data_IF_418430281599
#
_entry.id   IF_418430281599
#
_cell.length_a   1.000
_cell.length_b   1.000
_cell.length_c   1.000
_cell.angle_alpha   90.00
_cell.angle_beta   90.00
_cell.angle_gamma   90.00
#
_symmetry.space_group_name_H-M   'P 1'
#
loop_
_entity.id
_entity.type
_entity.pdbx_description
1 polymer ?
#
# COMPACT_ATOMS: atom_id res chain seq x y z
N UNK A 1 4.95 -2.50 47.20
CA UNK A 1 4.39 -1.30 46.32
C UNK A 1 3.75 -1.93 45.22
N UNK A 2 2.87 -2.16 45.04
CA UNK A 2 1.75 -2.66 43.48
C UNK A 2 2.00 -1.91 42.71
N UNK A 3 3.13 -1.55 41.83
CA UNK A 3 2.82 -0.65 40.49
C UNK A 3 0.95 -1.37 39.78
N UNK A 4 0.36 -0.46 39.90
CA UNK A 4 -1.07 -0.56 39.18
C UNK A 4 -0.45 -0.18 37.76
N UNK A 5 -1.34 -1.24 37.59
CA UNK A 5 -0.79 -1.30 35.50
C UNK A 5 -2.18 -0.74 35.26
N UNK A 6 -1.96 0.50 35.01
CA UNK A 6 -3.17 1.25 34.30
C UNK A 6 -3.03 0.77 33.05
N UNK A 7 -3.92 -0.23 32.61
CA UNK A 7 -4.08 -0.35 31.13
C UNK A 7 -4.03 0.98 30.42
N UNK A 8 -3.20 1.55 29.34
CA UNK A 8 -3.42 2.61 29.18
C UNK A 8 -4.78 2.70 28.20
N UNK A 9 -5.37 3.52 28.23
CA UNK A 9 -6.49 4.34 27.43
C UNK A 9 -6.85 4.69 26.56
N UNK A 10 -6.98 4.07 25.21
CA UNK A 10 -6.63 4.77 23.94
C UNK A 10 -7.89 5.65 23.66
N UNK A 11 -7.64 6.93 22.96
CA UNK A 11 -8.01 8.31 22.51
C UNK A 11 -9.28 7.55 21.83
N UNK A 12 -10.34 8.53 21.04
CA UNK A 12 -11.04 8.04 20.44
C UNK A 12 -10.55 8.25 19.08
N UNK A 13 -9.72 9.15 19.45
CA UNK A 13 -8.62 9.54 17.61
C UNK A 13 -7.84 8.85 17.69
N UNK A 14 -7.17 7.71 18.45
CA UNK A 14 -6.57 6.76 17.90
C UNK A 14 -7.03 5.67 17.35
N UNK A 15 -8.14 5.59 17.63
CA UNK A 15 -8.79 4.04 17.05
C UNK A 15 -10.16 4.66 15.99
N UNK A 16 -10.10 5.87 15.79
CA UNK A 16 -10.63 6.62 14.80
C UNK A 16 -9.40 6.81 13.51
N UNK A 17 -8.25 6.79 13.63
CA UNK A 17 -6.86 6.76 12.99
C UNK A 17 -6.58 5.93 12.58
N UNK A 18 -6.54 4.53 13.10
CA UNK A 18 -6.37 3.01 12.99
C UNK A 18 -7.49 2.69 11.93
N UNK A 19 -8.69 2.81 12.55
CA UNK A 19 -9.77 2.19 11.36
C UNK A 19 -9.84 2.98 10.36
N UNK A 20 -9.45 4.00 9.81
CA UNK A 20 -9.11 4.79 8.82
C UNK A 20 -7.67 3.85 7.86
N UNK A 21 -6.86 4.24 8.56
CA UNK A 21 -5.71 3.24 8.10
C UNK A 21 -6.12 2.00 7.40
N UNK A 22 -7.03 1.13 8.30
CA UNK A 22 -7.45 -0.60 8.46
C UNK A 22 -8.05 -0.01 6.65
N UNK A 23 -9.33 0.38 6.52
CA UNK A 23 -9.94 0.85 5.41
C UNK A 23 -9.31 1.66 4.26
N UNK A 24 -7.61 2.12 3.99
CA UNK A 24 -7.07 2.48 3.40
C UNK A 24 -7.12 4.32 3.36
N UNK A 25 -7.78 4.60 4.10
CA UNK A 25 -8.30 6.34 3.72
C UNK A 25 -7.19 7.01 4.73
N UNK A 26 -5.42 7.01 4.50
CA UNK A 26 -4.71 7.88 4.78
C UNK A 26 -5.16 8.77 5.10
N UNK A 27 -6.16 9.56 4.15
CA UNK A 27 -5.93 10.94 4.29
C UNK A 27 -6.80 12.08 5.42
N UNK A 28 -7.92 10.77 5.98
CA UNK A 28 -8.64 11.50 6.61
C UNK A 28 -7.79 10.60 8.42
N UNK A 29 -6.86 9.60 8.54
CA UNK A 29 -5.68 9.50 9.53
C UNK A 29 -5.27 10.56 9.33
N UNK A 30 -4.17 11.54 8.69
CA UNK A 30 -3.80 12.37 8.59
C UNK A 30 -4.06 13.56 9.00
N UNK A 31 -5.81 13.59 8.80
CA UNK A 31 -6.10 14.94 9.31
C UNK A 31 -6.61 14.90 10.71
N UNK A 32 -7.27 13.48 11.52
CA UNK A 32 -6.87 13.46 12.92
C UNK A 32 -6.44 13.23 13.73
N UNK A 33 -4.75 12.79 13.34
CA UNK A 33 -3.56 12.62 14.01
C UNK A 33 -2.77 14.26 13.82
N UNK A 34 -3.52 15.01 13.35
CA UNK A 34 -3.16 16.68 12.80
C UNK A 34 -3.46 17.35 13.66
N UNK A 35 -4.99 17.28 14.63
CA UNK A 35 -6.04 17.73 14.87
C UNK A 35 -5.20 17.54 16.33
N UNK A 36 -4.39 16.48 16.74
CA UNK A 36 -3.62 16.43 18.13
C UNK A 36 -4.90 15.90 19.18
N UNK A 37 -5.85 14.31 18.33
CA UNK A 37 -6.50 14.00 18.84
C UNK A 37 -6.36 12.40 19.93
N UNK A 38 -4.90 12.14 19.69
CA UNK A 38 -3.91 11.11 19.78
C UNK A 38 -3.91 11.56 21.47
N UNK A 39 -4.01 10.02 22.09
CA UNK A 39 -3.31 10.29 23.70
C UNK A 39 -1.90 9.42 23.34
N UNK A 40 -1.66 8.56 22.90
CA UNK A 40 -0.27 7.90 23.14
C UNK A 40 0.59 8.77 21.60
N UNK A 41 1.51 9.62 22.13
CA UNK A 41 2.55 10.08 21.06
C UNK A 41 3.08 9.47 20.27
N UNK A 42 3.38 8.25 20.69
CA UNK A 42 3.88 7.31 20.12
C UNK A 42 3.32 6.34 19.14
N UNK A 43 2.26 6.13 19.38
CA UNK A 43 1.59 5.57 18.82
C UNK A 43 0.79 6.20 17.55
N UNK A 44 0.41 7.90 17.66
CA UNK A 44 0.33 8.86 16.77
C UNK A 44 1.41 9.02 15.98
N UNK A 45 2.19 8.92 16.17
CA UNK A 45 3.71 8.87 15.50
C UNK A 45 3.26 7.86 14.31
N UNK A 46 3.76 6.67 14.81
CA UNK A 46 4.26 5.53 13.98
C UNK A 46 2.90 5.59 12.62
N UNK A 47 1.20 6.24 13.14
CA UNK A 47 0.30 5.54 12.67
C UNK A 47 0.68 7.25 11.47
N UNK A 48 1.16 8.11 11.77
CA UNK A 48 1.40 9.14 11.07
C UNK A 48 2.22 8.65 9.76
N UNK A 49 3.65 7.89 10.31
CA UNK A 49 4.40 7.06 9.21
C UNK A 49 3.96 6.33 8.44
N UNK A 50 2.54 5.73 9.42
CA UNK A 50 2.03 4.23 8.55
C UNK A 50 1.33 5.20 7.06
N UNK A 51 0.50 6.27 7.50
CA UNK A 51 -0.32 7.06 6.52
C UNK A 51 0.50 8.15 5.33
N UNK A 52 1.53 8.17 5.60
CA UNK A 52 2.47 8.85 4.53
C UNK A 52 3.18 7.97 4.03
N UNK A 53 3.52 6.62 4.18
CA UNK A 53 3.95 5.28 3.57
C UNK A 53 2.47 4.91 2.38
N UNK A 54 1.67 4.63 2.71
CA UNK A 54 0.05 5.13 2.44
C UNK A 54 -0.05 6.10 1.13
N UNK A 55 0.18 7.22 1.37
CA UNK A 55 0.44 8.74 0.73
C UNK A 55 1.23 8.01 -0.47
N UNK A 56 2.77 8.31 0.07
CA UNK A 56 3.73 7.94 -1.12
C UNK A 56 2.80 6.51 -2.21
N UNK A 57 2.48 5.37 -1.65
CA UNK A 57 2.70 4.28 -2.44
C UNK A 57 1.15 4.64 -3.22
N UNK A 58 0.29 5.26 -2.54
CA UNK A 58 -1.21 6.04 -3.95
C UNK A 58 -0.24 6.74 -4.79
N UNK A 59 1.00 7.70 -4.50
CA UNK A 59 1.56 8.71 -5.46
C UNK A 59 2.16 7.88 -6.38
N UNK A 60 2.65 6.72 -6.30
CA UNK A 60 3.86 5.78 -7.05
C UNK A 60 4.92 5.91 -6.82
N UNK A 61 5.33 6.30 -5.35
CA UNK A 61 6.58 6.58 -4.83
C UNK A 61 7.11 5.22 -3.89
N UNK A 62 6.74 3.88 -4.67
CA UNK A 62 6.60 2.62 -3.89
C UNK A 62 8.19 2.37 -2.78
N UNK A 63 9.40 3.02 -3.29
CA UNK A 63 10.33 2.98 -2.84
C UNK A 63 10.71 3.75 -1.30
N UNK A 64 10.00 5.18 -1.45
CA UNK A 64 9.52 5.56 -0.36
C UNK A 64 9.28 5.18 0.28
N UNK A 65 7.58 4.42 0.07
CA UNK A 65 6.67 3.77 0.59
C UNK A 65 7.50 2.73 1.38
N UNK A 66 7.76 1.67 1.03
CA UNK A 66 9.09 0.60 1.61
C UNK A 66 9.97 1.03 2.57
N UNK A 67 10.89 1.61 2.41
CA UNK A 67 11.61 2.48 3.48
C UNK A 67 10.63 3.33 5.02
N UNK A 68 9.74 4.17 4.03
CA UNK A 68 8.57 4.29 5.34
C UNK A 68 7.91 3.50 6.13
N UNK A 69 7.68 2.50 5.60
CA UNK A 69 7.14 1.33 6.74
C UNK A 69 8.52 0.75 7.29
N UNK A 70 9.67 0.39 6.28
CA UNK A 70 10.67 0.30 7.50
C UNK A 70 10.96 1.21 8.83
N UNK A 71 10.77 2.53 8.49
CA UNK A 71 10.83 3.13 10.01
C UNK A 71 9.76 3.30 10.73
N UNK A 72 8.43 2.53 10.38
CA UNK A 72 7.64 2.23 11.45
C UNK A 72 7.45 0.95 11.87
N UNK A 73 7.95 0.10 11.11
CA UNK A 73 8.55 -1.41 11.56
C UNK A 73 9.34 -1.23 12.70
N UNK A 74 10.47 -0.71 12.49
CA UNK A 74 11.89 0.03 13.41
C UNK A 74 11.64 0.19 14.71
N UNK A 75 10.86 1.06 14.66
CA UNK A 75 9.85 2.16 15.87
C UNK A 75 8.78 1.10 16.90
N UNK A 76 8.03 -0.07 15.97
CA UNK A 76 7.64 -0.88 16.81
C UNK A 76 8.13 -1.67 17.25
N UNK A 77 9.26 -2.65 16.52
CA UNK A 77 10.68 -3.55 17.25
C UNK A 77 10.92 -3.00 18.14
N UNK A 78 11.74 -1.48 18.57
CA UNK A 78 12.19 -0.74 19.44
C UNK A 78 11.22 -1.02 20.63
N UNK A 79 10.23 -0.32 20.85
CA UNK A 79 8.78 -0.09 22.24
C UNK A 79 8.88 -1.52 22.12
N UNK A 80 8.30 -2.62 21.38
CA UNK A 80 8.00 -4.07 21.99
C UNK A 80 8.71 -4.89 21.95
N UNK A 81 10.12 -5.00 23.06
CA UNK A 81 10.99 -6.14 22.52
C UNK A 81 10.38 -7.55 23.16
N UNK A 82 10.65 -8.38 21.71
CA UNK A 82 10.09 -9.42 21.44
C UNK A 82 9.45 -9.84 20.66
N UNK A 83 8.96 -8.65 19.85
CA UNK A 83 7.84 -8.76 18.73
C UNK A 83 9.18 -9.20 17.71
N UNK A 84 8.55 -10.79 16.55
CA UNK A 84 9.60 -10.76 15.90
C UNK A 84 9.24 -10.33 14.40
N UNK A 85 11.01 -10.30 14.06
CA UNK A 85 11.21 -9.74 12.94
C UNK A 85 11.59 -10.47 12.02
N UNK A 86 11.15 -10.53 10.74
CA UNK A 86 11.72 -10.86 9.55
C UNK A 86 13.02 -10.83 9.41
N UNK A 87 13.88 -11.69 9.01
CA UNK A 87 15.33 -11.93 8.08
C UNK A 87 15.01 -10.68 7.16
N UNK A 88 16.37 -9.80 6.91
CA UNK A 88 16.31 -9.08 6.11
C UNK A 88 16.79 -9.75 4.84
N UNK A 89 16.28 -9.59 3.66
CA UNK A 89 15.63 -10.29 2.66
C UNK A 89 16.84 -9.71 1.28
N UNK A 90 18.12 -9.50 1.63
CA UNK A 90 19.05 -8.19 0.75
C UNK A 90 18.76 -6.71 0.97
N UNK A 91 17.62 -6.60 1.70
CA UNK A 91 17.44 -4.85 1.78
C UNK A 91 17.91 -4.54 3.71
N UNK A 92 17.74 -3.21 3.61
CA UNK A 92 18.06 -2.97 4.80
C UNK A 92 16.82 -2.41 5.97
N UNK A 93 15.85 -2.81 5.36
CA UNK A 93 14.67 -2.45 5.89
C UNK A 93 14.17 -3.35 6.86
N UNK A 94 13.84 -3.24 8.01
CA UNK A 94 13.55 -3.78 8.95
C UNK A 94 12.19 -4.12 8.55
N UNK A 95 11.29 -5.51 8.94
CA UNK A 95 10.13 -6.07 8.67
C UNK A 95 9.34 -7.13 9.69
N UNK A 96 8.70 -6.87 10.12
CA UNK A 96 7.68 -7.37 11.12
C UNK A 96 7.80 -8.42 10.44
N UNK A 97 7.57 -9.32 11.49
CA UNK A 97 6.57 -10.89 11.17
C UNK A 97 5.31 -10.63 11.95
N UNK A 98 4.41 -11.84 11.54
CA UNK A 98 2.77 -11.56 11.87
C UNK A 98 2.70 -11.92 13.40
N UNK A 99 1.92 -10.85 13.85
CA UNK A 99 1.72 -10.84 15.52
C UNK A 99 1.40 -11.92 15.81
N UNK A 100 1.88 -12.63 17.00
CA UNK A 100 0.76 -14.23 17.57
C UNK A 100 -0.48 -13.09 17.97
N UNK A 101 -1.93 -13.61 17.73
CA UNK A 101 -3.30 -13.25 17.69
C UNK A 101 -3.33 -12.26 19.31
N UNK A 102 -3.43 -11.18 19.98
CA UNK A 102 -3.61 -10.49 20.69
C UNK A 102 -4.78 -9.65 20.57
N UNK A 103 -5.56 -9.19 21.30
CA UNK A 103 -6.25 -7.91 20.99
C UNK A 103 -5.56 -6.47 21.72
N UNK A 104 -5.84 -5.57 20.98
CA UNK A 104 -5.25 -4.36 21.37
C UNK A 104 -4.80 -3.23 20.36
N UNK A 105 -5.15 -1.96 20.73
CA UNK A 105 -4.61 -0.87 19.42
C UNK A 105 -3.24 -1.16 19.10
N UNK A 106 -2.17 -1.48 20.09
CA UNK A 106 -0.94 -1.26 19.63
C UNK A 106 -0.72 -2.68 18.86
N UNK A 107 -1.38 -4.21 19.41
CA UNK A 107 -1.69 -4.60 17.98
C UNK A 107 -1.95 -4.60 16.67
N UNK A 108 -3.06 -3.66 16.47
CA UNK A 108 -3.52 -3.08 15.06
C UNK A 108 -2.85 -2.43 14.41
N UNK A 109 -1.86 -1.71 15.22
CA UNK A 109 -1.08 -0.77 14.69
C UNK A 109 0.61 -1.75 13.91
N UNK A 110 0.27 -2.61 14.80
CA UNK A 110 1.70 -4.00 14.64
C UNK A 110 1.41 -4.33 12.98
N UNK A 111 -0.42 -5.00 13.05
CA UNK A 111 -0.60 -5.71 11.95
C UNK A 111 -0.81 -5.11 11.37
N UNK A 112 -1.61 -3.63 10.97
CA UNK A 112 -1.31 -2.32 9.94
C UNK A 112 -0.22 -2.56 9.13
N UNK A 113 1.01 -1.98 9.95
CA UNK A 113 2.51 -1.63 9.12
C UNK A 113 2.59 -3.04 9.01
N UNK A 114 2.31 -4.16 9.29
CA UNK A 114 2.99 -5.99 8.87
C UNK A 114 2.04 -6.04 7.42
N UNK A 115 0.73 -5.84 7.51
CA UNK A 115 -0.23 -5.64 6.08
C UNK A 115 0.54 -5.14 5.30
N UNK A 116 0.93 -3.52 5.44
CA UNK A 116 1.24 -2.90 4.14
C UNK A 116 2.75 -2.86 3.78
N UNK A 117 3.44 -3.74 4.57
CA UNK A 117 4.67 -4.35 4.84
C UNK A 117 4.62 -5.66 3.55
N UNK A 118 3.84 -6.21 4.11
CA UNK A 118 3.49 -8.36 3.17
C UNK A 118 2.93 -7.45 1.60
N UNK A 119 1.72 -6.66 1.48
CA UNK A 119 1.63 -6.43 -0.05
C UNK A 119 2.52 -5.49 -0.78
N UNK A 120 3.12 -4.41 0.03
CA UNK A 120 4.27 -3.71 -0.82
C UNK A 120 5.40 -4.66 -1.51
N UNK A 121 5.75 -6.11 -0.40
CA UNK A 121 6.79 -6.99 -0.17
C UNK A 121 6.70 -7.84 -1.60
N UNK A 122 4.61 -8.00 -1.36
CA UNK A 122 4.40 -8.82 -2.94
C UNK A 122 4.26 -8.39 -3.75
N UNK A 123 4.04 -7.19 -4.07
CA UNK A 123 4.18 -6.32 -5.08
C UNK A 123 5.73 -6.43 -5.74
N UNK A 124 6.54 -6.45 -4.73
CA UNK A 124 7.99 -5.91 -5.11
C UNK A 124 8.43 -7.68 -5.82
N UNK A 125 8.48 -8.27 -5.03
CA UNK A 125 8.85 -10.01 -5.77
C UNK A 125 7.64 -10.25 -6.82
N UNK A 126 6.47 -9.75 -7.35
CA UNK A 126 5.81 -9.79 -8.34
C UNK A 126 6.55 -9.25 -9.66
N UNK A 127 6.92 -8.03 -9.22
CA UNK A 127 7.36 -7.38 -10.14
C UNK A 127 9.01 -7.80 -10.70
N UNK A 128 10.12 -8.11 -9.52
CA UNK A 128 10.85 -9.29 -9.87
C UNK A 128 10.84 -10.40 -10.89
N UNK A 129 9.61 -11.54 -10.78
CA UNK A 129 9.46 -12.49 -11.23
C UNK A 129 8.12 -12.16 -12.12
N UNK A 130 9.00 -12.52 -13.42
CA UNK A 130 8.38 -12.41 -14.47
C UNK A 130 7.47 -13.29 -15.31
N UNK A 131 6.07 -13.25 -15.67
CA UNK A 131 5.46 -14.15 -16.27
C UNK A 131 6.29 -14.46 -17.36
N UNK A 132 6.03 -15.90 -18.04
CA UNK A 132 6.28 -16.31 -19.19
C UNK A 132 5.72 -15.61 -20.73
N UNK A 133 6.18 -14.84 -21.52
CA UNK A 133 5.67 -14.54 -22.64
C UNK A 133 5.50 -13.00 -22.46
N UNK A 134 5.36 -12.18 -21.43
CA UNK A 134 5.43 -11.22 -20.74
C UNK A 134 6.53 -10.32 -21.10
N UNK A 135 6.84 -9.40 -21.87
CA UNK A 135 7.93 -8.29 -21.62
C UNK A 135 8.06 -7.66 -20.16
N UNK A 136 9.40 -7.98 -19.45
CA UNK A 136 9.08 -7.16 -17.95
C UNK A 136 9.21 -6.16 -17.79
N UNK A 137 9.35 -4.96 -19.13
CA UNK A 137 8.61 -3.45 -19.02
C UNK A 137 7.53 -3.50 -18.98
N UNK A 138 6.40 -4.31 -19.75
CA UNK A 138 5.03 -4.07 -20.01
C UNK A 138 4.10 -4.81 -18.33
N UNK A 139 4.81 -6.38 -17.82
CA UNK A 139 4.66 -6.59 -16.71
C UNK A 139 4.94 -5.66 -15.91
N UNK A 140 5.53 -4.97 -15.23
CA UNK A 140 5.73 -3.72 -14.65
C UNK A 140 5.03 -2.55 -14.68
N UNK A 141 4.73 -2.01 -15.88
CA UNK A 141 3.59 -1.27 -16.49
C UNK A 141 2.38 -1.66 -15.32
N UNK A 142 1.57 -3.01 -15.80
CA UNK A 142 0.93 -3.24 -15.70
C UNK A 142 0.21 -3.61 -13.97
N UNK A 143 1.18 -4.03 -13.80
CA UNK A 143 1.64 -3.84 -11.70
C UNK A 143 1.44 -2.92 -10.96
N UNK A 144 1.95 -1.82 -11.63
CA UNK A 144 1.70 -0.06 -11.45
C UNK A 144 0.21 0.58 -11.75
N UNK A 145 -0.23 -0.32 -12.82
CA UNK A 145 -1.40 -0.01 -12.55
C UNK A 145 -2.66 -0.40 -12.11
N UNK A 146 -2.32 -2.00 -11.57
CA UNK A 146 -2.84 -2.50 -10.50
C UNK A 146 -3.14 -1.54 -9.47
N UNK A 147 -1.83 -1.30 -9.10
CA UNK A 147 -1.84 -0.64 -7.59
C UNK A 147 -3.01 1.07 -7.90
N UNK A 148 -2.54 1.27 -9.26
CA UNK A 148 -3.45 2.46 -9.31
C UNK A 148 -4.59 2.27 -9.02
N UNK A 149 -5.21 1.21 -9.49
CA UNK A 149 -6.42 0.90 -9.70
C UNK A 149 -6.97 0.63 -7.97
N UNK A 150 -6.34 0.11 -7.19
CA UNK A 150 -6.22 -0.61 -5.71
C UNK A 150 -6.55 0.83 -4.76
N UNK A 151 -5.29 1.94 -4.96
CA UNK A 151 -4.97 2.95 -4.57
C UNK A 151 -6.08 4.21 -4.64
N UNK A 152 -6.39 4.63 -6.01
CA UNK A 152 -6.66 5.82 -6.80
C UNK A 152 -8.46 5.53 -7.65
N UNK A 153 -8.20 4.82 -8.55
CA UNK A 153 -9.30 4.90 -9.48
C UNK A 153 -10.55 4.13 -8.58
N UNK A 154 -10.52 3.50 -7.99
CA UNK A 154 -11.05 2.57 -7.42
C UNK A 154 -11.66 2.92 -5.96
N UNK A 155 -10.87 3.35 -5.39
CA UNK A 155 -10.93 3.56 -3.96
C UNK A 155 -11.87 4.68 -4.16
N UNK A 156 -12.90 4.54 -3.41
CA UNK A 156 -14.39 5.89 -2.70
C UNK A 156 -13.62 6.90 -1.78
N UNK A 157 -13.04 7.02 -1.43
CA UNK A 157 -12.48 7.57 -0.09
C UNK A 157 -11.58 8.37 -0.04
N UNK A 158 -10.54 7.60 -1.76
CA UNK A 158 -9.24 8.58 -1.95
C UNK A 158 -9.58 9.13 -3.86
N UNK A 159 -10.19 8.54 -4.26
CA UNK A 159 -11.01 8.90 -5.32
C UNK A 159 -10.12 10.17 -5.83
N UNK A 160 -10.30 10.37 -6.79
CA UNK A 160 -9.32 12.12 -7.61
C UNK A 160 -10.53 12.56 -8.56
N UNK A 161 -11.60 11.76 -9.18
CA UNK A 161 -12.74 12.80 -9.53
C UNK A 161 -14.52 12.61 -9.10
N UNK A 162 -15.00 13.50 -9.30
CA UNK A 162 -16.07 13.47 -9.64
C UNK A 162 -16.78 12.35 -11.12
N UNK A 163 -17.88 12.02 -10.70
CA UNK A 163 -18.10 11.43 -12.49
C UNK A 163 -18.72 12.78 -13.40
N UNK A 164 -17.39 12.97 -14.44
CA UNK A 164 -17.69 14.25 -15.45
C UNK A 164 -17.77 13.75 -16.33
N UNK A 165 -18.56 13.73 -17.71
CA UNK A 165 -18.17 13.54 -19.11
C UNK A 165 -17.02 12.69 -19.47
N UNK A 166 -17.34 11.67 -19.86
CA UNK A 166 -16.05 10.65 -20.35
C UNK A 166 -14.99 10.95 -21.16
N UNK A 167 -15.08 12.61 -22.08
CA UNK A 167 -14.31 12.78 -23.13
C UNK A 167 -13.49 13.60 -22.14
N UNK A 168 -13.52 13.96 -21.51
CA UNK A 168 -12.77 15.09 -20.49
C UNK A 168 -11.92 14.29 -19.42
N UNK A 169 -12.17 12.66 -19.14
CA UNK A 169 -11.51 12.17 -17.98
C UNK A 169 -10.56 11.29 -18.85
N UNK A 170 -10.65 10.80 -20.36
CA UNK A 170 -9.67 10.73 -21.20
C UNK A 170 -8.38 11.45 -21.38
N UNK A 171 -8.28 12.93 -21.83
CA UNK A 171 -7.74 13.74 -21.59
C UNK A 171 -6.67 14.14 -20.08
N UNK A 172 -7.47 13.89 -19.56
CA UNK A 172 -7.06 13.81 -17.54
C UNK A 172 -5.97 12.72 -17.40
N UNK A 173 -6.55 11.01 -17.75
CA UNK A 173 -5.79 10.63 -17.54
C UNK A 173 -5.11 10.14 -18.75
N UNK A 174 -4.78 10.61 -19.72
CA UNK A 174 -3.49 10.39 -20.74
C UNK A 174 -2.36 11.50 -20.28
N UNK A 175 -2.87 12.66 -19.92
CA UNK A 175 -1.55 13.61 -19.13
C UNK A 175 -1.40 13.18 -17.66
N UNK A 176 -2.05 12.14 -17.01
CA UNK A 176 -0.91 11.08 -15.93
C UNK A 176 -0.19 9.98 -16.65
N UNK A 177 -0.05 9.95 -17.91
CA UNK A 177 1.30 9.35 -18.37
C UNK A 177 2.59 8.98 -17.66
N UNK A 178 3.05 10.49 -17.42
CA UNK A 178 4.43 10.83 -16.98
C UNK A 178 4.35 10.61 -15.76
N UNK A 179 3.53 9.91 -14.88
CA UNK A 179 3.14 9.82 -13.66
C UNK A 179 3.47 8.40 -13.09
N UNK A 180 2.36 7.78 -14.23
CA UNK A 180 2.12 6.02 -14.29
C UNK A 180 3.99 5.50 -14.60
N UNK A 181 4.90 6.25 -15.85
CA UNK A 181 6.19 6.03 -16.54
C UNK A 181 7.31 6.03 -15.09
N UNK A 182 6.72 7.15 -14.27
CA UNK A 182 7.76 7.28 -12.70
C UNK A 182 6.85 6.48 -11.90
N UNK A 183 6.10 6.37 -11.87
CA UNK A 183 5.21 5.24 -10.88
C UNK A 183 6.22 3.39 -11.19
N UNK A 184 6.12 3.24 -12.52
CA UNK A 184 6.18 1.69 -13.17
C UNK A 184 7.98 1.61 -13.18
N UNK A 185 8.92 3.34 -12.90
CA UNK A 185 10.08 3.37 -13.01
C UNK A 185 10.72 2.48 -11.29
N UNK A 186 10.12 3.84 -10.51
CA UNK A 186 10.28 3.32 -9.12
C UNK A 186 9.79 1.75 -8.51
N UNK A 187 8.81 1.19 -9.39
CA UNK A 187 8.57 -0.09 -9.06
C UNK A 187 9.42 -0.80 -9.46
N UNK A 188 9.90 -0.56 -10.55
CA UNK A 188 11.15 -1.18 -11.33
C UNK A 188 12.33 -1.82 -10.58
N UNK A 189 12.68 -0.51 -10.08
CA UNK A 189 13.72 0.46 -9.10
C UNK A 189 13.49 -0.67 -7.70
N UNK A 190 12.89 -0.89 -7.06
CA UNK A 190 12.26 -1.12 -6.00
C UNK A 190 12.93 -2.70 -6.04
N UNK A 191 12.35 -3.26 -7.48
CA UNK A 191 12.67 -5.02 -7.30
C UNK A 191 14.21 -4.68 -8.21
N UNK A 192 14.87 -4.26 -8.80
CA UNK A 192 15.42 -4.34 -9.15
C UNK A 192 16.33 -3.06 -9.34
N UNK A 193 17.06 -2.44 -8.30
CA UNK A 193 17.90 -1.44 -8.10
C UNK A 193 18.92 -0.66 -9.86
N UNK A 194 19.17 -1.76 -10.24
CA UNK A 194 20.52 -1.09 -11.75
C UNK A 194 19.69 -1.14 -12.95
N UNK A 195 18.01 -1.30 -12.95
CA UNK A 195 17.50 -1.32 -14.06
C UNK A 195 17.55 0.13 -14.90
N UNK A 196 16.96 -0.08 -15.83
CA UNK A 196 16.69 2.00 -16.88
C UNK A 196 15.62 2.11 -16.25
N UNK A 197 15.10 3.32 -16.94
CA UNK A 197 13.64 3.71 -16.66
C UNK A 197 12.54 3.16 -17.50
N UNK A 198 11.55 3.62 -17.26
CA UNK A 198 9.95 3.32 -18.34
C UNK A 198 10.36 4.26 -19.69
N UNK A 199 10.27 3.69 -20.52
CA UNK A 199 10.00 4.89 -21.87
C UNK A 199 8.29 4.61 -22.42
N UNK A 200 8.47 5.97 -22.86
CA UNK A 200 7.36 5.86 -23.72
C UNK A 200 6.87 5.35 -24.76
N UNK A 201 7.31 4.96 -25.35
CA UNK A 201 7.46 3.25 -25.83
C UNK A 201 6.66 2.57 -25.73
N UNK A 202 7.13 1.40 -24.60
CA UNK A 202 6.43 0.48 -23.77
C UNK A 202 4.83 0.58 -23.62
N UNK A 203 4.48 2.26 -23.08
CA UNK A 203 3.41 2.55 -22.63
C UNK A 203 2.15 2.38 -24.28
N UNK A 204 3.04 2.85 -25.16
CA UNK A 204 2.24 2.91 -26.37
C UNK A 204 2.09 1.02 -26.63
N UNK A 205 3.21 0.63 -26.94
CA UNK A 205 3.31 -0.68 -27.23
C UNK A 205 1.98 -1.67 -26.35
N UNK A 206 1.31 -1.13 -25.32
CA UNK A 206 0.55 -1.85 -23.86
C UNK A 206 -0.47 -1.12 -24.50
N UNK A 207 -0.94 -0.70 -25.63
CA UNK A 207 -2.37 -0.35 -25.66
C UNK A 207 -3.01 0.66 -24.52
N UNK A 208 -1.86 1.78 -24.17
CA UNK A 208 -2.04 2.85 -23.70
C UNK A 208 -2.89 2.30 -22.44
N UNK A 209 -3.73 3.45 -21.61
CA UNK A 209 -4.75 3.52 -20.63
C UNK A 209 -5.68 2.51 -20.80
N UNK A 210 -6.23 2.49 -21.63
CA UNK A 210 -7.19 1.35 -22.25
C UNK A 210 -6.32 -0.32 -21.72
N UNK A 211 -5.61 -0.48 -22.44
CA UNK A 211 -4.79 -1.78 -23.25
C UNK A 211 -4.40 -2.09 -21.31
N UNK A 212 -3.79 -1.08 -21.07
CA UNK A 212 -3.15 -1.50 -19.51
C UNK A 212 -4.53 -1.46 -18.55
N UNK A 213 -5.60 -0.54 -18.58
CA UNK A 213 -6.39 -1.20 -17.49
C UNK A 213 -6.95 -2.80 -17.55
N UNK A 214 -7.56 -2.96 -18.90
CA UNK A 214 -7.74 -4.51 -19.15
C UNK A 214 -6.83 -4.97 -18.62
N UNK A 215 -5.48 -5.17 -19.42
CA UNK A 215 -4.29 -5.98 -18.44
C UNK A 215 -4.25 -5.96 -16.61
N UNK A 216 -4.30 -5.14 -16.72
CA UNK A 216 -4.34 -4.84 -14.90
C UNK A 216 -5.39 -5.60 -14.30
N UNK A 217 -6.94 -5.68 -15.01
CA UNK A 217 -7.89 -6.27 -14.56
C UNK A 217 -7.96 -7.89 -14.54
N UNK A 218 -7.15 -8.27 -15.70
CA UNK A 218 -7.03 -9.18 -16.16
C UNK A 218 -5.98 -10.28 -14.87
N UNK A 219 -4.70 -9.42 -14.79
CA UNK A 219 -3.75 -9.76 -13.90
C UNK A 219 -4.68 -9.95 -12.83
N UNK A 220 -5.16 -8.90 -11.99
CA UNK A 220 -5.76 -8.61 -10.73
C UNK A 220 -7.40 -9.87 -10.40
N UNK A 221 -8.06 -10.45 -11.49
CA UNK A 221 -8.41 -11.41 -11.89
C UNK A 221 -7.93 -12.57 -11.26
N UNK A 222 -6.84 -13.42 -11.63
CA UNK A 222 -5.93 -13.86 -11.36
C UNK A 222 -5.53 -14.23 -9.50
N UNK A 223 -5.47 -13.31 -9.03
CA UNK A 223 -5.18 -12.63 -7.68
C UNK A 223 -5.57 -13.38 -6.68
N UNK A 224 -5.55 -13.75 -5.70
CA UNK A 224 -6.51 -14.44 -4.35
C UNK A 224 -7.60 -13.17 -3.79
N UNK A 225 -8.38 -12.91 -3.43
CA UNK A 225 -9.12 -12.32 -2.62
C UNK A 225 -8.20 -11.35 -1.67
N UNK A 226 -8.28 -10.49 -1.85
CA UNK A 226 -7.60 -8.92 -1.11
C UNK A 226 -7.60 -9.31 0.37
N UNK A 227 -6.89 -9.01 1.46
CA UNK A 227 -5.45 -8.46 1.50
C UNK A 227 -4.03 -9.26 1.19
N UNK A 228 -3.67 -8.80 0.09
CA UNK A 228 -2.71 -10.13 -0.83
C UNK A 228 -1.38 -10.28 0.44
N UNK A 229 -1.77 -11.04 1.37
CA UNK A 229 -0.75 -11.49 2.44
C UNK A 229 -0.27 -12.77 2.53
N UNK A 230 0.66 -12.67 2.76
CA UNK A 230 1.37 -14.76 2.94
C UNK A 230 0.75 -15.17 4.10
N UNK A 231 -0.19 -14.86 4.86
CA UNK A 231 -1.00 -15.41 6.43
C UNK A 231 -1.82 -14.71 6.16
N UNK A 232 -3.08 -15.41 6.91
CA UNK A 232 -4.38 -14.89 7.02
C UNK A 232 -4.19 -13.68 8.43
N UNK A 233 -3.91 -13.04 8.65
CA UNK A 233 -3.93 -11.77 9.46
C UNK A 233 -5.71 -11.34 9.18
N UNK A 234 -6.47 -11.31 10.98
CA UNK A 234 -7.73 -10.76 10.76
C UNK A 234 -7.46 -9.16 10.42
N UNK A 235 -6.34 -8.57 9.37
CA UNK A 235 -6.59 -7.62 8.85
C UNK A 235 -7.45 -7.31 8.21
N UNK A 236 -8.14 -6.11 7.86
CA UNK A 236 -9.55 -5.75 6.82
C UNK A 236 -8.27 -5.67 5.40
N UNK A 237 -8.93 -6.01 4.44
CA UNK A 237 -8.51 -5.46 2.97
C UNK A 237 -8.89 -4.11 3.27
N UNK A 238 -7.99 -3.35 2.28
CA UNK A 238 -8.74 -1.48 2.12
C UNK A 238 -9.82 -1.47 0.56
N UNK A 239 -10.36 -0.83 1.00
CA UNK A 239 -12.02 -0.59 -0.01
C UNK A 239 -11.42 -0.85 -1.04
N UNK A 240 -10.16 0.38 -1.76
CA UNK A 240 -9.98 0.17 -2.94
C UNK A 240 -9.69 -1.13 -3.32
N UNK A 241 -8.83 -1.76 -3.07
CA UNK A 241 -8.09 -2.95 -3.55
C UNK A 241 -9.38 -4.29 -3.42
N UNK A 242 -9.99 -3.73 -2.58
CA UNK A 242 -11.51 -5.33 -2.26
C UNK A 242 -12.62 -4.73 -3.49
N UNK A 243 -12.75 -2.88 -4.27
CA UNK A 243 -13.27 -2.87 -5.40
C UNK A 243 -12.66 -3.20 -6.52
N UNK A 244 -11.05 -2.67 -6.25
CA UNK A 244 -10.24 -3.20 -7.64
C UNK A 244 -10.85 -5.29 -7.87
N UNK A 245 -10.58 -5.74 -6.96
CA UNK A 245 -10.62 -7.24 -7.14
C UNK A 245 -12.25 -7.84 -7.82
N UNK A 246 -13.19 -7.35 -6.44
CA UNK A 246 -14.22 -7.21 -7.32
C UNK A 246 -14.69 -6.85 -8.75
N UNK A 247 -14.44 -6.23 -9.31
CA UNK A 247 -14.40 -5.64 -10.59
C UNK A 247 -13.45 -6.66 -11.21
N UNK A 248 -12.54 -6.64 -11.33
CA UNK A 248 -11.51 -7.78 -12.04
C UNK A 248 -12.11 -8.99 -11.58
N UNK A 249 -12.76 -9.68 -10.91
CA UNK A 249 -13.67 -11.09 -10.89
C UNK A 249 -14.64 -10.91 -11.54
N UNK A 250 -15.20 -10.30 -12.07
CA UNK A 250 -16.49 -9.76 -12.94
C UNK A 250 -16.45 -9.78 -14.25
N UNK A 251 -15.18 -8.97 -14.79
CA UNK A 251 -14.84 -8.62 -15.78
C UNK A 251 -14.25 -10.31 -17.00
#
# INVERSE_FOLDING_TARGET
>A
MRRSSATPTIAAGDLEAIGALESGNWRTALRVLGEGQVADAYVGANLRTVARAMAFRAAGDHSRAWETLGIAAANVARRQPGLPVLPADGDDVVRLALPPAYAGPAYRMVRLVWREQSELGRLRRLAADRPSGMPQDRHILVLAFVEYLCWLELDLETSLTPPTDDAQVYELRDRRREGFLRSATDLRHLAMPRAGTMTKTVWGRAGGYHGLRRLALLELAEWPEPPWTDSPATCPARSGARMAWAMARAA
#
